data_IF_061189064163
#
_entry.id   IF_061189064163
#
_cell.length_a   1.000
_cell.length_b   1.000
_cell.length_c   1.000
_cell.angle_alpha   90.00
_cell.angle_beta   90.00
_cell.angle_gamma   90.00
#
_symmetry.space_group_name_H-M   'P 1'
#
loop_
_entity.id
_entity.type
_entity.pdbx_description
1 polymer ?
#
# COMPACT_ATOMS: atom_id res chain seq x y z
N UNK A 1 10.85 -4.76 10.41
CA UNK A 1 10.49 -5.13 8.60
C UNK A 1 9.97 -7.09 9.55
N UNK A 2 9.43 -7.54 9.42
CA UNK A 2 8.91 -8.81 9.69
C UNK A 2 9.74 -9.92 8.94
N UNK A 3 9.51 -10.10 7.60
CA UNK A 3 10.14 -11.04 6.64
C UNK A 3 10.36 -10.39 5.21
N UNK A 4 11.36 -11.39 4.70
CA UNK A 4 11.20 -11.19 2.98
C UNK A 4 10.83 -12.18 2.23
N UNK A 5 10.03 -12.19 1.36
CA UNK A 5 10.04 -13.16 0.27
C UNK A 5 10.20 -13.07 -1.00
N UNK A 6 10.03 -14.30 -1.72
CA UNK A 6 9.79 -14.00 -3.17
C UNK A 6 8.39 -14.12 -3.60
N UNK A 7 7.94 -12.98 -4.76
CA UNK A 7 6.76 -13.30 -5.17
C UNK A 7 6.55 -14.46 -6.17
N UNK A 8 5.43 -15.50 -6.10
CA UNK A 8 6.06 -16.86 -6.30
C UNK A 8 4.85 -16.30 -7.80
N UNK A 9 3.98 -15.97 -7.90
CA UNK A 9 2.85 -15.30 -8.76
C UNK A 9 1.96 -14.55 -8.19
N UNK A 10 1.30 -13.84 -9.35
CA UNK A 10 0.03 -12.77 -9.35
C UNK A 10 -0.75 -13.22 -10.11
N UNK A 11 -1.80 -12.68 -10.02
CA UNK A 11 -3.10 -13.02 -10.60
C UNK A 11 -3.36 -11.35 -11.70
N UNK A 12 -3.47 -11.71 -12.93
CA UNK A 12 -3.48 -10.64 -13.85
C UNK A 12 -4.60 -11.42 -14.64
N UNK A 13 -5.52 -10.76 -14.43
CA UNK A 13 -7.20 -11.04 -15.09
C UNK A 13 -8.42 -11.48 -14.53
N UNK A 14 -8.36 -11.27 -13.01
CA UNK A 14 -8.97 -11.50 -12.19
C UNK A 14 -9.14 -10.23 -11.72
N UNK A 15 -10.96 -10.06 -11.34
CA UNK A 15 -10.87 -8.48 -10.41
C UNK A 15 -10.76 -8.86 -9.35
N UNK A 16 -10.53 -9.98 -8.48
CA UNK A 16 -9.81 -10.35 -7.07
C UNK A 16 -8.07 -10.45 -7.81
N UNK A 17 -7.75 -9.43 -7.36
CA UNK A 17 -6.26 -9.89 -7.53
C UNK A 17 -4.90 -9.96 -6.25
N UNK A 18 -4.46 -11.00 -6.44
CA UNK A 18 -3.75 -11.07 -5.17
C UNK A 18 -2.53 -11.58 -5.74
N UNK A 19 -1.45 -11.55 -5.10
CA UNK A 19 -0.03 -11.80 -5.39
C UNK A 19 0.17 -13.21 -4.27
N UNK A 20 0.55 -14.31 -4.30
CA UNK A 20 1.82 -15.30 -3.33
C UNK A 20 2.89 -14.61 -3.11
N UNK A 21 3.65 -14.80 -1.86
CA UNK A 21 4.68 -14.22 -1.08
C UNK A 21 5.15 -15.78 -0.69
N UNK A 22 6.29 -15.99 -1.03
CA UNK A 22 6.90 -17.32 -0.15
C UNK A 22 7.40 -17.03 0.86
N UNK A 23 6.72 -16.52 2.00
CA UNK A 23 7.03 -15.98 3.36
C UNK A 23 5.90 -16.29 4.09
N UNK A 24 5.30 -17.17 5.27
CA UNK A 24 4.30 -17.72 6.00
C UNK A 24 4.29 -17.07 7.18
N UNK A 25 3.60 -17.98 8.13
CA UNK A 25 3.34 -17.96 9.81
C UNK A 25 4.68 -18.73 10.61
N UNK A 26 5.78 -19.17 9.78
CA UNK A 26 6.64 -19.59 9.93
C UNK A 26 8.30 -18.92 9.86
N UNK A 27 7.62 -17.63 9.39
CA UNK A 27 8.44 -16.45 9.24
C UNK A 27 7.82 -14.76 9.67
N UNK A 28 7.30 -15.09 10.64
CA UNK A 28 6.52 -14.07 11.44
C UNK A 28 5.31 -13.63 11.01
N UNK A 29 4.86 -14.07 9.41
CA UNK A 29 3.84 -13.48 8.46
C UNK A 29 2.52 -13.46 9.33
N UNK A 30 1.89 -12.16 9.47
CA UNK A 30 0.29 -12.37 10.01
C UNK A 30 -0.69 -11.62 9.17
N UNK A 31 -1.50 -11.77 9.21
CA UNK A 31 -3.02 -11.03 8.52
C UNK A 31 -2.35 -9.63 8.40
N UNK A 32 -3.76 -8.52 7.88
CA UNK A 32 -3.20 -7.48 7.94
C UNK A 32 -1.96 -6.55 7.80
N UNK A 33 -0.87 -7.49 7.65
CA UNK A 33 0.74 -6.94 7.47
C UNK A 33 0.65 -6.03 5.95
N UNK A 34 1.36 -4.88 6.22
CA UNK A 34 1.78 -4.68 4.89
C UNK A 34 2.74 -4.94 3.87
N UNK A 35 3.02 -5.21 2.57
CA UNK A 35 3.80 -5.38 1.72
C UNK A 35 4.16 -4.87 0.85
N UNK A 36 5.39 -4.30 1.09
CA UNK A 36 6.09 -3.04 -0.56
C UNK A 36 6.78 -3.56 -0.75
N UNK A 37 7.23 -3.37 -2.01
CA UNK A 37 8.78 -3.35 -2.78
C UNK A 37 9.56 -2.71 -2.25
N UNK A 38 10.83 -2.43 -2.93
CA UNK A 38 11.29 -1.24 -3.70
C UNK A 38 10.80 -0.25 -4.51
N UNK A 39 10.31 -0.49 -4.67
CA UNK A 39 8.96 0.87 -6.05
C UNK A 39 7.83 1.53 -4.93
N UNK A 40 7.60 0.68 -4.03
CA UNK A 40 6.51 0.88 -3.44
C UNK A 40 5.58 0.19 -2.61
N UNK A 41 4.18 0.30 -2.27
CA UNK A 41 3.21 -0.36 -1.58
C UNK A 41 2.85 -1.57 -2.69
N UNK A 42 2.58 -3.25 -2.42
CA UNK A 42 2.27 -3.98 -3.09
C UNK A 42 0.51 -4.15 -2.53
N UNK A 43 0.60 -4.52 -1.49
CA UNK A 43 -0.57 -4.37 -0.90
C UNK A 43 -0.63 -4.76 0.54
N UNK A 44 -1.59 -6.01 0.71
CA UNK A 44 -1.94 -6.30 2.35
C UNK A 44 -1.85 -8.06 2.13
N UNK A 45 -1.10 -8.37 3.19
CA UNK A 45 -2.13 -9.72 3.64
C UNK A 45 -3.05 -10.27 3.87
N UNK A 46 -3.82 -10.97 3.31
CA UNK A 46 -5.01 -11.46 3.41
C UNK A 46 -5.36 -12.90 4.15
N UNK A 47 -4.09 -13.78 3.42
CA UNK A 47 -4.36 -15.06 4.16
C UNK A 47 -2.92 -15.74 4.45
N UNK A 48 -2.46 -16.64 5.56
CA UNK A 48 -1.23 -16.84 5.71
C UNK A 48 -0.93 -18.13 6.37
N UNK A 49 -0.41 -19.10 5.33
CA UNK A 49 -0.35 -20.54 5.39
C UNK A 49 1.05 -21.06 6.37
N UNK A 50 1.72 -21.77 6.39
CA UNK A 50 3.01 -22.21 7.09
C UNK A 50 4.26 -21.51 6.52
N UNK A 51 4.11 -21.47 4.95
CA UNK A 51 5.37 -21.71 4.08
C UNK A 51 5.16 -20.57 2.76
N UNK A 52 4.13 -19.90 2.62
CA UNK A 52 3.34 -18.96 2.35
C UNK A 52 2.29 -18.07 2.55
N UNK A 53 2.12 -16.58 1.93
CA UNK A 53 1.09 -15.84 2.24
C UNK A 53 0.10 -15.70 1.04
N UNK A 54 -1.09 -15.31 1.28
CA UNK A 54 -1.80 -14.22 0.11
C UNK A 54 -1.49 -13.03 0.47
N UNK A 55 -1.45 -12.00 -0.47
CA UNK A 55 -1.41 -10.45 -0.37
C UNK A 55 -2.27 -10.25 -1.57
N UNK A 56 -3.65 -9.75 -0.90
CA UNK A 56 -4.62 -8.93 -1.62
C UNK A 56 -3.83 -7.16 -2.72
N UNK A 57 -3.80 -6.98 -3.54
CA UNK A 57 -3.16 -6.50 -4.15
C UNK A 57 -3.38 -4.93 -3.98
N UNK A 58 -2.59 -3.83 -3.98
CA UNK A 58 -3.46 -2.12 -4.00
C UNK A 58 -4.75 -2.20 -5.45
N UNK A 59 -4.67 -2.79 -6.28
CA UNK A 59 -5.48 -2.63 -7.73
C UNK A 59 -6.82 -3.72 -7.23
N UNK A 60 -6.81 -4.62 -5.99
CA UNK A 60 -8.12 -5.25 -6.24
C UNK A 60 -9.02 -4.34 -6.18
N UNK A 61 -10.00 -4.69 -6.13
CA UNK A 61 -11.71 -4.20 -6.02
C UNK A 61 -12.00 -3.69 -4.81
N UNK A 62 -11.24 -4.67 -3.64
CA UNK A 62 -11.61 -4.22 -2.13
C UNK A 62 -10.65 -3.84 -1.61
N UNK A 63 -9.39 -3.61 -2.31
CA UNK A 63 -8.36 -2.74 -1.77
C UNK A 63 -8.69 -1.32 -1.23
N UNK A 64 -8.67 -0.71 -0.39
CA UNK A 64 -8.49 0.35 -0.07
C UNK A 64 -7.46 0.79 0.80
N UNK A 65 -6.58 2.11 0.46
CA UNK A 65 -5.55 2.77 1.25
C UNK A 65 -5.52 3.91 1.87
N UNK A 66 -5.99 4.21 2.10
CA UNK A 66 -5.27 5.85 3.26
C UNK A 66 -4.26 5.68 2.68
N UNK A 67 -4.35 7.32 2.11
CA UNK A 67 -3.24 8.03 0.92
C UNK A 67 -3.50 9.44 1.05
N UNK A 68 -2.01 9.96 0.64
CA UNK A 68 -2.16 11.54 0.30
C UNK A 68 -1.26 11.60 -0.83
N UNK A 69 -1.83 12.67 -1.28
CA UNK A 69 -1.31 13.27 -2.30
C UNK A 69 -0.25 14.14 -2.38
N UNK A 70 1.32 13.48 -2.81
CA UNK A 70 2.58 14.02 -1.89
C UNK A 70 2.85 15.43 -2.32
N UNK A 71 2.40 16.32 -3.55
CA UNK A 71 2.60 17.30 -3.84
C UNK A 71 1.69 18.83 -2.70
N UNK A 72 1.06 18.26 -2.36
CA UNK A 72 0.54 19.31 -1.41
C UNK A 72 -0.08 18.37 -0.18
N UNK A 73 0.28 17.64 0.46
CA UNK A 73 -0.18 17.01 1.49
C UNK A 73 -2.01 16.92 1.82
N UNK A 74 -2.69 16.68 0.35
CA UNK A 74 -4.20 16.46 0.23
C UNK A 74 -4.39 15.32 0.90
N UNK A 75 -5.25 14.75 1.55
CA UNK A 75 -5.85 13.23 1.88
C UNK A 75 -6.93 12.73 1.16
N UNK A 76 -6.33 11.78 0.81
CA UNK A 76 -7.62 10.53 -0.44
C UNK A 76 -7.32 9.60 0.15
N UNK A 77 -7.99 8.52 -0.56
CA UNK A 77 -8.34 7.13 -0.39
C UNK A 77 -7.74 6.78 -1.90
N UNK A 78 -7.10 6.00 -1.93
CA UNK A 78 -6.34 4.77 -2.77
C UNK A 78 -7.65 3.90 -2.92
N UNK A 79 -8.33 3.11 -3.93
CA UNK A 79 -9.02 2.07 -4.23
C UNK A 79 -8.92 1.46 -5.62
N UNK A 80 -8.19 -0.15 -5.17
CA UNK A 80 -8.14 -0.69 -6.24
C UNK A 80 -9.52 -0.75 -7.32
N UNK A 81 -9.15 -0.70 -8.72
CA UNK A 81 -10.62 -1.10 -9.60
C UNK A 81 -10.68 -2.61 -10.55
N UNK A 82 -9.67 -3.53 -9.55
CA UNK A 82 -9.35 -4.63 -10.43
C UNK A 82 -9.28 -5.08 -11.59
N UNK A 83 -9.49 -3.81 -12.97
CA UNK A 83 -8.59 -3.94 -13.84
C UNK A 83 -6.84 -3.06 -13.85
N UNK A 84 -6.71 -3.29 -12.45
CA UNK A 84 -4.86 -3.28 -12.63
C UNK A 84 -4.45 -1.66 -12.21
N UNK A 85 -5.45 -0.72 -12.31
CA UNK A 85 -5.50 0.63 -12.04
C UNK A 85 -6.23 0.96 -10.78
N UNK A 86 -6.05 2.21 -9.76
CA UNK A 86 -6.38 2.92 -8.95
C UNK A 86 -7.10 4.11 -8.88
N UNK A 87 -7.87 3.77 -8.44
CA UNK A 87 -8.68 5.13 -8.12
C UNK A 87 -8.40 5.97 -7.05
N UNK A 88 -7.96 7.48 -7.20
CA UNK A 88 -7.94 8.01 -6.37
C UNK A 88 -8.89 9.24 -6.29
N UNK A 89 -9.47 9.29 -4.85
CA UNK A 89 -10.71 10.10 -4.61
C UNK A 89 -10.13 11.26 -3.43
N UNK A 90 -10.38 12.37 -3.51
CA UNK A 90 -9.86 13.41 -1.87
C UNK A 90 -10.96 13.14 -1.36
N UNK A 91 -10.60 13.39 0.00
CA UNK A 91 -11.48 12.92 0.99
C UNK A 91 -12.52 14.40 0.99
N UNK A 92 -11.56 15.47 0.49
CA UNK A 92 -12.34 16.81 0.78
C UNK A 92 -13.46 16.56 -0.23
N UNK A 93 -14.28 17.78 -0.29
CA UNK A 93 -15.43 18.44 -1.48
C UNK A 93 -14.65 19.63 -1.88
N UNK A 94 -14.83 19.47 -3.00
CA UNK A 94 -13.95 20.96 -4.11
C UNK A 94 -13.88 20.54 -5.40
N UNK A 95 -12.74 21.41 -5.38
CA UNK A 95 -11.92 21.47 -6.97
C UNK A 95 -10.96 19.92 -7.13
N UNK A 96 -11.18 19.40 -8.14
CA UNK A 96 -9.93 18.12 -8.00
C UNK A 96 -8.83 18.67 -8.05
N UNK A 97 -7.81 18.27 -6.98
CA UNK A 97 -6.82 18.80 -6.65
C UNK A 97 -5.43 17.84 -7.52
N UNK A 98 -5.95 17.07 -8.61
CA UNK A 98 -4.90 16.21 -9.22
C UNK A 98 -4.49 17.13 -10.43
N UNK A 99 -3.00 16.31 -10.58
CA UNK A 99 -2.49 16.35 -11.86
C UNK A 99 -1.74 15.03 -12.53
N UNK A 100 -2.17 15.10 -14.06
CA UNK A 100 -0.93 13.89 -14.43
C UNK A 100 0.39 13.74 -14.18
N UNK A 101 0.91 12.66 -13.62
CA UNK A 101 2.02 12.88 -12.88
C UNK A 101 2.47 13.02 -10.93
N UNK A 102 1.38 13.10 -11.05
CA UNK A 102 1.28 13.59 -8.75
C UNK A 102 1.34 11.73 -8.97
N UNK A 103 2.02 12.08 -7.82
CA UNK A 103 2.70 10.88 -6.83
C UNK A 103 1.43 10.37 -5.93
N UNK A 104 1.19 9.38 -5.49
CA UNK A 104 -0.28 8.94 -4.10
C UNK A 104 1.16 8.21 -3.18
N UNK A 105 1.20 8.61 -1.54
CA UNK A 105 1.89 8.07 -0.67
C UNK A 105 1.03 7.42 0.00
N UNK A 106 1.35 6.54 1.05
CA UNK A 106 0.38 6.34 2.26
C UNK A 106 0.30 7.49 2.91
N UNK A 107 -0.97 7.55 3.49
CA UNK A 107 -0.74 8.65 5.19
C UNK A 107 -0.51 8.25 6.32
N UNK A 108 -0.28 6.92 6.56
CA UNK A 108 -0.45 6.90 8.11
C UNK A 108 -1.06 6.60 8.64
N UNK A 109 -2.22 6.68 8.14
CA UNK A 109 -3.58 6.79 8.69
C UNK A 109 -4.08 5.27 8.78
N UNK A 110 -5.25 5.03 10.27
CA UNK A 110 -5.39 3.35 9.93
C UNK A 110 -5.04 2.98 11.14
N UNK A 111 -3.06 3.05 10.88
CA UNK A 111 -2.21 2.05 11.45
C UNK A 111 -1.84 0.18 10.86
N UNK A 112 -2.20 0.79 9.74
CA UNK A 112 -1.71 0.05 8.85
C UNK A 112 -0.43 -0.17 8.01
N UNK A 113 -0.34 1.16 7.28
CA UNK A 113 0.49 1.28 6.42
C UNK A 113 1.65 2.16 7.14
N UNK A 114 2.81 2.22 7.36
CA UNK A 114 3.83 3.50 7.54
C UNK A 114 3.74 4.49 6.35
N UNK A 115 3.67 5.53 7.03
CA UNK A 115 3.34 6.99 6.03
C UNK A 115 4.10 6.91 4.71
N UNK A 116 4.11 7.70 3.72
CA UNK A 116 5.04 8.03 2.96
C UNK A 116 5.86 6.68 2.12
N UNK A 117 4.68 5.71 1.93
CA UNK A 117 5.14 4.69 0.77
C UNK A 117 4.01 5.09 -0.31
N UNK A 118 4.91 4.93 -1.28
CA UNK A 118 4.89 5.38 -2.54
C UNK A 118 3.79 4.46 -3.14
N UNK A 119 2.42 4.84 -3.57
CA UNK A 119 1.14 3.83 -3.82
C UNK A 119 1.21 4.11 -5.34
N UNK A 120 0.69 4.69 -6.26
CA UNK A 120 0.64 4.99 -7.20
C UNK A 120 0.64 6.41 -7.82
N UNK A 121 0.92 6.78 -9.41
CA UNK A 121 1.12 7.66 -10.28
C UNK A 121 -0.34 8.10 -11.34
N UNK A 122 -0.69 8.93 -11.21
CA UNK A 122 -1.71 9.49 -11.68
C UNK A 122 -1.72 9.82 -13.16
N UNK A 123 -2.30 8.78 -14.04
CA UNK A 123 -2.17 8.76 -15.59
C UNK A 123 -3.16 9.28 -16.05
N UNK A 124 -4.63 9.60 -15.39
CA UNK A 124 -5.74 10.15 -16.18
C UNK A 124 -6.74 10.89 -14.89
N UNK A 125 -7.16 12.06 -15.03
CA UNK A 125 -8.01 13.08 -14.18
C UNK A 125 -9.59 12.73 -14.32
N UNK A 126 -10.67 12.21 -13.76
CA UNK A 126 -11.99 12.03 -13.89
C UNK A 126 -12.62 13.04 -13.18
N UNK A 127 -14.23 13.21 -12.96
CA UNK A 127 -14.83 14.63 -12.67
C UNK A 127 -14.64 14.44 -10.94
N UNK A 128 -14.11 13.35 -10.34
CA UNK A 128 -14.17 13.45 -9.14
C UNK A 128 -12.82 13.03 -8.21
N UNK A 129 -12.17 13.27 -9.08
CA UNK A 129 -10.68 12.47 -9.04
C UNK A 129 -9.54 12.23 -10.03
N UNK A 130 -8.86 11.02 -9.63
CA UNK A 130 -8.13 10.55 -10.79
C UNK A 130 -8.16 9.50 -10.76
N UNK A 131 -7.50 8.58 -11.78
CA UNK A 131 -7.02 6.91 -11.95
C UNK A 131 -5.61 7.05 -12.45
N UNK A 132 -4.97 6.86 -11.53
CA UNK A 132 -3.42 5.86 -11.28
C UNK A 132 -2.87 4.91 -11.46
N UNK A 133 -1.50 4.44 -12.12
CA UNK A 133 -1.24 3.18 -12.01
C UNK A 133 -0.30 3.05 -10.88
N UNK A 134 -0.29 1.73 -10.19
CA UNK A 134 0.17 0.96 -9.19
C UNK A 134 1.58 1.45 -9.60
N UNK A 135 2.84 1.93 -8.17
CA UNK A 135 3.83 2.07 -8.49
C UNK A 135 4.98 0.98 -8.66
N UNK A 136 4.37 -0.31 -7.50
CA UNK A 136 4.98 -1.58 -7.31
C UNK A 136 4.15 -2.64 -8.60
N UNK A 137 5.21 -3.08 -9.60
CA UNK A 137 3.89 -4.25 -10.09
C UNK A 137 4.99 -5.83 -9.49
N UNK A 138 3.91 -6.30 -8.86
CA UNK A 138 4.15 -7.67 -7.85
C UNK A 138 4.72 -9.41 -9.75
N UNK A 139 4.37 -8.30 -10.41
CA UNK A 139 4.63 -9.56 -11.74
C UNK A 139 6.27 -8.81 -11.97
N UNK A 140 6.64 -8.21 -11.95
CA UNK A 140 7.88 -7.64 -12.28
C UNK A 140 8.85 -7.63 -11.00
N UNK A 141 8.62 -7.47 -9.86
CA UNK A 141 8.84 -7.71 -8.63
C UNK A 141 9.62 -9.14 -8.12
N UNK A 142 10.98 -9.68 -7.98
CA UNK A 142 11.11 -10.80 -7.63
C UNK A 142 10.75 -11.23 -6.22
N UNK A 143 11.15 -9.87 -5.20
CA UNK A 143 11.38 -9.45 -3.82
C UNK A 143 10.27 -8.82 -3.12
N UNK A 144 9.74 -8.86 -1.92
CA UNK A 144 9.04 -7.79 -1.54
C UNK A 144 8.93 -8.65 0.40
N UNK A 145 8.86 -6.98 1.10
CA UNK A 145 8.91 -7.50 2.09
C UNK A 145 7.87 -6.92 2.84
N UNK A 146 7.46 -7.93 4.23
CA UNK A 146 6.61 -7.99 5.00
C UNK A 146 6.53 -6.86 6.08
N UNK A 147 6.23 -5.59 6.10
CA UNK A 147 6.14 -4.86 7.32
C UNK A 147 5.55 -4.75 9.09
N UNK A 148 5.65 -4.67 9.59
CA UNK A 148 4.90 -4.57 11.01
C UNK A 148 3.83 -3.58 10.55
N UNK A 149 2.66 -3.77 10.93
CA UNK A 149 1.61 -2.74 11.22
C UNK A 149 1.99 -1.51 11.33
N UNK A 150 1.66 -0.31 11.10
CA UNK A 150 2.06 1.05 11.73
C UNK A 150 1.23 1.50 12.99
N UNK A 151 2.02 1.30 14.48
CA UNK A 151 1.27 2.11 15.56
C UNK A 151 1.40 3.19 15.47
N UNK A 152 1.13 4.33 15.38
CA UNK A 152 0.95 5.55 15.53
C UNK A 152 1.34 6.22 16.64
N UNK A 153 0.75 5.31 18.15
CA UNK A 153 1.36 5.67 19.53
C UNK A 153 2.56 4.75 19.67
N UNK A 154 2.77 3.75 19.73
CA UNK A 154 3.83 3.29 19.70
C UNK A 154 5.14 3.99 19.45
N UNK A 155 5.19 4.97 18.04
CA UNK A 155 6.03 5.63 17.22
C UNK A 155 6.21 6.81 18.26
N UNK A 156 5.73 7.37 18.48
CA UNK A 156 5.13 8.83 19.22
C UNK A 156 5.84 8.57 20.58
N UNK A 157 5.69 7.75 21.08
CA UNK A 157 6.53 7.57 22.86
C UNK A 157 7.60 7.15 22.22
N UNK A 158 8.46 6.20 21.30
CA UNK A 158 9.84 6.29 21.34
C UNK A 158 10.54 7.59 20.61
N UNK A 159 9.73 8.18 19.86
CA UNK A 159 10.53 9.68 19.66
C UNK A 159 10.47 10.42 20.93
N UNK A 160 9.57 10.11 21.81
CA UNK A 160 9.77 11.40 23.17
C UNK A 160 11.02 10.83 24.21
N UNK A 161 11.00 9.48 24.18
CA UNK A 161 11.82 8.69 25.21
C UNK A 161 13.73 9.14 24.61
N UNK A 162 13.48 9.00 23.61
CA UNK A 162 14.82 9.35 22.75
C UNK A 162 15.25 10.81 23.00
N UNK A 163 14.07 11.44 22.71
CA UNK A 163 14.31 13.49 23.07
C UNK A 163 14.98 13.56 24.86
N UNK A 164 13.72 12.73 25.50
CA UNK A 164 14.35 12.94 27.37
C UNK A 164 15.51 12.91 27.54
N UNK A 165 16.35 11.45 26.74
CA UNK A 165 17.27 10.86 27.21
C UNK A 165 19.00 12.08 26.51
N UNK A 166 18.30 13.10 26.60
CA UNK A 166 19.54 14.12 25.81
C UNK A 166 19.82 15.86 26.77
#
# INVERSE_FOLDING_TARGET
MVATGRIVGSSFGSLRRFAILSAGSGDGVQTRMPVRAAQGLIGQVTDVGRLASRVMLISDKLSQVPATLLRGAVPVIAEGRGDGTVAVRPLEVGQNPFRRGDIIVTSGTGGIYPPLIPVARVVRLDEYGAIAMPLADPARVNFAVVEQAYEPEVQANETRDVAEQR
#
